data_IF_780704501231
#
_entry.id   IF_780704501231
#
_cell.length_a   1.000
_cell.length_b   1.000
_cell.length_c   1.000
_cell.angle_alpha   90.00
_cell.angle_beta   90.00
_cell.angle_gamma   90.00
#
_symmetry.space_group_name_H-M   'P 1'
#
loop_
_entity.id
_entity.type
_entity.pdbx_description
1 polymer ?
#
# COMPACT_ATOMS: atom_id res chain seq x y z
N UNK A 1 -1.08 -5.29 22.77
CA UNK A 1 -2.17 -5.51 21.83
C UNK A 1 -1.63 -5.58 20.31
N UNK A 2 -2.09 -6.19 19.53
CA UNK A 2 -1.26 -6.01 18.21
C UNK A 2 -3.08 -5.59 17.14
N UNK A 3 -3.07 -4.23 16.86
CA UNK A 3 -4.27 -3.86 16.33
C UNK A 3 -4.03 -3.45 14.94
N UNK A 4 -5.46 -4.02 14.31
CA UNK A 4 -5.07 -2.93 12.61
C UNK A 4 -6.61 -2.22 12.73
N UNK A 5 -6.66 -1.19 12.63
CA UNK A 5 -7.62 -0.22 12.17
C UNK A 5 -7.94 0.24 10.64
N UNK A 6 -9.36 0.09 9.80
CA UNK A 6 -9.25 0.63 8.86
C UNK A 6 -10.65 1.83 8.92
N UNK A 7 -10.26 2.94 8.31
CA UNK A 7 -10.88 4.12 8.07
C UNK A 7 -11.33 4.37 6.95
N UNK A 8 -12.83 4.19 7.16
CA UNK A 8 -13.44 3.93 5.24
C UNK A 8 -13.32 5.27 5.13
N UNK A 9 -13.86 6.26 5.35
CA UNK A 9 -13.78 7.53 4.95
C UNK A 9 -12.72 7.93 4.34
N UNK A 10 -11.39 7.97 4.54
CA UNK A 10 -10.06 8.31 4.23
C UNK A 10 -9.26 7.35 3.73
N UNK A 11 -9.60 5.64 3.39
CA UNK A 11 -9.33 4.56 3.23
C UNK A 11 -7.82 4.52 3.31
N UNK A 12 -7.71 4.29 4.60
CA UNK A 12 -6.54 4.36 5.54
C UNK A 12 -6.60 3.50 6.79
N UNK A 13 -5.45 2.32 6.52
CA UNK A 13 -5.23 1.06 7.41
C UNK A 13 -4.17 1.81 8.02
N UNK A 14 -4.24 1.59 9.41
CA UNK A 14 -3.43 1.82 10.74
C UNK A 14 -3.12 0.51 11.11
N UNK A 15 -1.66 -0.06 11.34
CA UNK A 15 -1.38 -0.84 12.19
C UNK A 15 -0.42 -0.70 12.94
N UNK A 16 -0.61 -1.48 13.91
CA UNK A 16 -0.25 -1.24 15.61
C UNK A 16 0.25 -1.63 16.31
N UNK A 17 1.14 -1.59 16.85
CA UNK A 17 1.78 -2.03 18.46
C UNK A 17 1.97 -1.33 19.25
N UNK A 18 2.55 -1.95 20.81
CA UNK A 18 2.92 -0.84 22.04
C UNK A 18 4.02 -0.01 21.57
N UNK A 19 4.42 -0.24 20.28
CA UNK A 19 6.26 0.62 20.05
C UNK A 19 5.91 1.19 18.73
N UNK A 20 5.20 0.30 17.75
CA UNK A 20 5.39 1.55 16.36
C UNK A 20 3.79 1.09 16.13
N UNK A 21 4.02 2.49 14.85
CA UNK A 21 2.78 2.46 13.62
C UNK A 21 3.00 2.33 12.57
N UNK A 22 2.00 1.54 11.15
CA UNK A 22 2.63 1.42 10.42
C UNK A 22 1.37 1.73 9.80
N UNK A 23 1.54 3.50 8.59
CA UNK A 23 0.24 3.70 8.07
C UNK A 23 0.47 3.61 6.62
N UNK A 24 -0.86 3.41 5.78
CA UNK A 24 -0.86 2.92 4.82
C UNK A 24 -2.16 3.72 4.14
N UNK A 25 -2.77 4.00 3.05
CA UNK A 25 -3.63 4.74 2.48
C UNK A 25 -4.42 4.10 0.98
N UNK A 26 -4.98 4.39 0.49
CA UNK A 26 -5.73 4.01 -0.97
C UNK A 26 -5.34 5.90 -1.40
N UNK A 27 -3.91 5.75 -1.92
CA UNK A 27 -4.28 6.80 -2.93
C UNK A 27 -5.48 7.35 -3.82
N UNK A 28 -5.62 8.83 -4.44
CA UNK A 28 -6.57 9.17 -5.26
C UNK A 28 -6.72 8.60 -6.77
N UNK A 29 -5.91 8.57 -7.15
CA UNK A 29 -5.57 7.43 -8.64
C UNK A 29 -6.01 5.85 -8.43
N UNK A 30 -6.30 5.27 -6.82
CA UNK A 30 -6.34 3.87 -6.52
C UNK A 30 -5.00 3.24 -6.19
N UNK A 31 -4.06 3.25 -6.10
CA UNK A 31 -2.54 3.07 -6.01
C UNK A 31 -2.60 2.75 -4.04
N UNK A 32 -1.64 1.99 -3.70
CA UNK A 32 -1.50 1.79 -2.85
C UNK A 32 -0.35 2.51 -1.90
N UNK A 33 -0.78 3.86 -1.04
CA UNK A 33 0.71 4.94 -0.57
C UNK A 33 0.69 4.35 0.93
N UNK A 34 2.18 4.45 0.69
CA UNK A 34 2.56 4.27 2.41
C UNK A 34 3.35 6.13 2.80
N UNK A 35 2.50 5.99 4.12
CA UNK A 35 2.48 7.16 4.76
C UNK A 35 3.61 7.16 5.63
N UNK A 36 2.94 6.42 6.39
CA UNK A 36 3.96 6.28 8.62
C UNK A 36 4.47 5.00 8.58
N UNK A 37 5.42 5.03 8.91
CA UNK A 37 6.51 4.01 9.79
C UNK A 37 7.58 4.62 10.84
N UNK A 38 6.94 4.03 12.27
CA UNK A 38 7.54 4.69 13.04
C UNK A 38 7.25 4.50 14.54
N UNK A 39 7.77 5.49 15.58
CA UNK A 39 7.20 4.99 16.77
C UNK A 39 5.84 4.95 16.79
N UNK A 40 4.56 4.62 18.11
CA UNK A 40 3.65 4.45 18.18
C UNK A 40 2.80 5.77 18.13
N UNK A 41 1.99 6.17 17.53
CA UNK A 41 1.28 7.32 16.93
C UNK A 41 -0.10 6.94 17.59
N UNK A 42 -0.97 7.79 17.81
CA UNK A 42 -2.04 7.92 18.52
C UNK A 42 -3.08 7.75 17.04
N UNK A 43 -4.29 7.25 16.83
CA UNK A 43 -4.96 6.73 15.71
C UNK A 43 -5.93 8.05 16.04
N UNK A 44 -5.92 7.77 14.24
CA UNK A 44 -6.81 9.42 13.79
C UNK A 44 -7.87 8.82 12.62
N UNK A 45 -8.97 9.67 12.50
CA UNK A 45 -9.59 9.33 10.99
C UNK A 45 -8.91 9.64 9.84
N UNK A 46 -8.13 10.53 9.74
CA UNK A 46 -7.44 11.60 8.76
C UNK A 46 -5.85 11.68 9.02
N UNK A 47 -5.33 10.72 8.37
CA UNK A 47 -4.02 10.73 8.32
C UNK A 47 -3.29 11.71 6.82
N UNK A 48 -4.08 12.46 6.15
CA UNK A 48 -3.92 13.00 5.13
C UNK A 48 -2.58 13.84 4.62
N UNK A 49 -2.58 14.78 6.30
CA UNK A 49 -1.47 15.40 6.39
C UNK A 49 -0.10 15.00 5.66
N UNK A 50 -0.01 13.59 5.97
CA UNK A 50 1.20 12.87 6.01
C UNK A 50 1.69 12.74 4.70
N UNK A 51 0.32 12.28 3.82
CA UNK A 51 0.86 12.36 2.42
C UNK A 51 1.95 13.38 1.58
N UNK A 52 2.72 13.49 1.04
CA UNK A 52 3.83 14.64 0.40
C UNK A 52 3.21 15.17 -0.64
N UNK A 53 2.54 16.25 -1.02
CA UNK A 53 2.07 16.59 -2.02
C UNK A 53 2.73 17.70 -2.02
N UNK A 54 3.30 17.64 -2.98
CA UNK A 54 4.21 18.82 -3.93
C UNK A 54 3.96 19.72 -5.28
N UNK A 55 3.38 20.42 -5.46
CA UNK A 55 2.92 21.45 -6.72
C UNK A 55 4.69 21.81 -7.70
N UNK A 56 5.04 21.20 -8.44
CA UNK A 56 6.27 20.97 -9.37
C UNK A 56 5.89 21.56 -10.84
N UNK A 57 6.83 22.61 -11.24
CA UNK A 57 6.80 22.70 -12.64
C UNK A 57 7.33 22.06 -13.32
N UNK A 58 6.53 21.27 -14.31
CA UNK A 58 7.02 20.25 -15.55
C UNK A 58 7.32 19.05 -15.18
N UNK A 59 6.36 18.67 -13.95
CA UNK A 59 6.32 17.33 -13.01
C UNK A 59 5.32 16.48 -14.12
N UNK A 60 5.46 15.03 -14.11
CA UNK A 60 4.74 14.14 -15.00
C UNK A 60 3.46 13.78 -13.55
N UNK A 61 2.36 14.22 -13.33
CA UNK A 61 1.06 13.89 -13.14
C UNK A 61 0.24 12.90 -13.66
N UNK A 62 -0.46 11.90 -12.88
CA UNK A 62 -1.75 10.89 -13.44
C UNK A 62 -2.92 11.69 -12.87
N UNK A 63 -2.69 12.58 -12.21
CA UNK A 63 -4.34 12.78 -11.74
C UNK A 63 -4.60 14.07 -12.07
N UNK A 64 -5.93 14.07 -12.82
CA UNK A 64 -5.77 15.70 -13.72
C UNK A 64 -6.34 16.39 -12.95
N UNK A 65 -6.87 16.70 -11.90
CA UNK A 65 -7.41 17.35 -11.04
C UNK A 65 -6.33 17.87 -9.75
N UNK A 66 -5.65 17.32 -9.49
CA UNK A 66 -4.57 17.88 -8.60
C UNK A 66 -3.32 17.89 -9.15
N UNK A 67 -2.26 19.21 -9.47
CA UNK A 67 -0.95 19.30 -9.98
C UNK A 67 -0.24 19.07 -9.02
N UNK A 68 -0.62 18.78 -7.79
CA UNK A 68 0.57 18.10 -6.31
C UNK A 68 0.65 16.63 -6.32
N UNK A 69 -0.17 16.12 -6.98
CA UNK A 69 -0.28 14.69 -6.77
C UNK A 69 0.85 14.18 -7.89
N UNK A 70 1.76 13.48 -7.42
CA UNK A 70 2.74 12.36 -8.73
C UNK A 70 3.09 11.35 -8.01
N UNK A 71 2.94 10.33 -8.41
CA UNK A 71 3.90 8.85 -7.89
C UNK A 71 5.12 9.23 -8.16
N UNK A 72 6.13 10.54 -8.75
CA UNK A 72 7.24 10.89 -8.77
C UNK A 72 7.65 10.91 -7.23
N UNK A 73 6.78 11.36 -6.79
CA UNK A 73 7.31 11.85 -5.09
C UNK A 73 6.46 11.12 -3.76
N UNK A 74 5.25 10.85 -4.71
CA UNK A 74 4.67 10.33 -3.14
C UNK A 74 5.22 8.91 -3.17
N UNK A 75 4.87 8.05 -2.14
CA UNK A 75 5.68 6.87 -1.57
C UNK A 75 4.38 5.76 -1.79
N UNK A 76 4.52 4.96 -2.87
CA UNK A 76 4.05 3.89 -2.94
C UNK A 76 4.16 2.71 -1.59
N UNK A 77 3.42 1.94 -1.45
CA UNK A 77 3.30 0.66 -0.59
C UNK A 77 4.22 -0.09 -1.81
N UNK A 78 3.62 -0.70 -2.82
CA UNK A 78 4.09 -1.49 -4.05
C UNK A 78 4.57 -0.70 -5.10
N UNK A 79 5.77 -0.13 -5.25
CA UNK A 79 5.67 0.29 -6.66
C UNK A 79 6.04 -0.19 -7.61
N UNK A 80 5.39 0.08 -9.25
CA UNK A 80 5.76 -0.91 -10.63
C UNK A 80 6.28 0.29 -11.51
N UNK A 81 6.57 -0.08 -12.50
CA UNK A 81 7.09 0.30 -13.62
C UNK A 81 5.67 0.78 -14.18
N UNK A 82 5.36 2.24 -14.90
CA UNK A 82 4.36 2.48 -15.44
C UNK A 82 3.70 3.68 -15.52
N UNK A 83 3.94 4.11 -13.99
CA UNK A 83 2.76 5.48 -13.70
C UNK A 83 3.50 6.17 -13.08
N UNK A 84 4.67 7.09 -13.74
CA UNK A 84 5.44 8.21 -13.49
C UNK A 84 6.31 7.84 -12.16
N UNK A 85 6.10 6.58 -11.94
CA UNK A 85 7.28 6.11 -10.37
C UNK A 85 8.62 5.56 -11.23
N UNK A 86 9.55 6.19 -11.38
CA UNK A 86 10.90 5.90 -11.63
C UNK A 86 11.75 5.37 -11.05
N UNK A 87 11.13 4.85 -9.82
CA UNK A 87 12.44 4.37 -8.81
C UNK A 87 12.21 3.08 -9.27
N UNK A 88 13.43 1.82 -8.35
CA UNK A 88 12.93 0.63 -8.55
C UNK A 88 11.73 0.17 -8.41
N UNK A 89 10.76 -0.78 -9.46
CA UNK A 89 9.93 -1.40 -8.68
C UNK A 89 10.15 -2.52 -7.65
N UNK A 90 8.99 -2.84 -7.03
CA UNK A 90 9.01 -4.06 -6.40
C UNK A 90 8.83 -5.06 -6.90
N UNK A 91 8.14 -5.46 -8.45
CA UNK A 91 7.95 -6.19 -8.97
C UNK A 91 8.27 -6.15 -10.79
N UNK A 92 8.81 -6.56 -11.39
CA UNK A 92 9.10 -6.43 -12.91
C UNK A 92 8.34 -7.52 -13.61
N UNK A 93 7.19 -7.27 -14.38
CA UNK A 93 6.19 -8.08 -15.01
C UNK A 93 6.88 -7.92 -16.39
N UNK A 94 7.28 -8.88 -17.19
CA UNK A 94 7.30 -9.33 -18.28
C UNK A 94 5.86 -9.54 -19.37
N UNK A 95 5.45 -8.69 -19.95
CA UNK A 95 4.07 -9.04 -20.73
C UNK A 95 4.27 -9.83 -21.80
N UNK A 96 4.00 -10.80 -22.66
CA UNK A 96 3.93 -11.23 -24.19
C UNK A 96 3.88 -10.27 -25.04
N UNK A 97 3.83 -8.55 -24.98
CA UNK A 97 3.60 -8.09 -25.77
C UNK A 97 5.34 -7.37 -25.51
N UNK A 98 5.83 -7.83 -24.40
CA UNK A 98 7.06 -6.86 -24.47
C UNK A 98 7.33 -5.86 -23.55
N UNK A 99 6.32 -5.25 -23.26
CA UNK A 99 5.72 -5.07 -22.03
C UNK A 99 6.07 -5.47 -20.45
N UNK A 100 6.49 -3.96 -19.96
CA UNK A 100 6.79 -3.72 -18.56
C UNK A 100 6.02 -3.17 -17.73
N UNK A 101 4.98 -2.78 -18.17
CA UNK A 101 4.12 -1.79 -17.78
C UNK A 101 3.17 -2.31 -17.00
N UNK A 102 3.06 -1.95 -15.13
CA UNK A 102 1.97 -2.74 -14.62
C UNK A 102 1.03 -1.07 -14.06
N UNK A 103 -0.06 -1.62 -13.71
CA UNK A 103 -1.11 -0.36 -12.73
C UNK A 103 -1.54 -1.46 -11.71
N UNK A 104 -1.31 -1.92 -10.25
CA UNK A 104 -1.96 -2.22 -9.45
C UNK A 104 -2.93 -1.35 -8.80
N UNK A 105 -4.04 -1.45 -8.68
CA UNK A 105 -4.84 -0.48 -8.34
C UNK A 105 -5.49 -1.81 -6.88
N UNK A 106 -5.94 -0.84 -6.12
CA UNK A 106 -6.62 -1.33 -4.62
C UNK A 106 -8.49 -2.06 -5.19
N UNK A 107 -8.37 -3.05 -4.43
CA UNK A 107 -9.90 -3.62 -4.91
C UNK A 107 -10.80 -4.46 -3.16
N UNK A 108 -9.75 -4.14 -2.80
CA UNK A 108 -10.41 -4.83 -1.35
C UNK A 108 -9.34 -4.90 -0.34
N UNK A 109 -9.89 -5.51 0.60
CA UNK A 109 -9.06 -5.92 2.04
C UNK A 109 -9.74 -7.18 2.69
N UNK A 110 -8.69 -7.43 3.71
CA UNK A 110 -9.35 -8.58 4.48
C UNK A 110 -8.77 -8.73 5.64
N UNK A 111 -9.41 -8.29 7.00
CA UNK A 111 -8.52 -8.66 8.50
C UNK A 111 -9.20 -9.93 9.14
N UNK A 112 -8.19 -10.70 9.18
CA UNK A 112 -8.16 -12.28 10.22
C UNK A 112 -7.54 -12.35 11.59
N UNK A 113 -7.78 -13.03 12.33
CA UNK A 113 -7.10 -13.71 13.12
C UNK A 113 -6.12 -14.94 12.87
N UNK A 114 -5.10 -14.68 13.76
CA UNK A 114 -4.07 -15.37 13.81
C UNK A 114 -3.20 -15.03 12.48
N UNK A 115 -2.29 -16.04 12.38
CA UNK A 115 -1.21 -15.94 10.77
C UNK A 115 -1.49 -17.09 9.99
N UNK A 116 -1.40 -16.73 8.60
CA UNK A 116 -1.81 -18.02 7.65
C UNK A 116 -0.31 -18.50 7.34
N UNK A 117 -0.37 -19.69 7.03
CA UNK A 117 0.87 -20.54 6.39
C UNK A 117 1.24 -20.23 5.19
N UNK A 118 2.19 -19.73 5.07
CA UNK A 118 2.79 -19.09 3.05
C UNK A 118 3.92 -20.32 2.92
N UNK A 119 3.85 -21.10 2.04
CA UNK A 119 4.63 -22.09 1.63
C UNK A 119 5.97 -21.08 1.11
N UNK A 120 7.07 -21.94 1.51
CA UNK A 120 8.58 -21.40 1.08
C UNK A 120 8.66 -19.98 1.47
N UNK A 121 8.02 -19.32 2.15
CA UNK A 121 8.52 -17.84 2.52
C UNK A 121 8.70 -17.87 4.35
N UNK A 122 9.53 -16.91 4.67
CA UNK A 122 10.20 -16.77 5.65
C UNK A 122 8.87 -16.58 6.41
N UNK A 123 8.54 -16.76 8.06
CA UNK A 123 7.77 -16.09 8.79
C UNK A 123 7.88 -15.86 10.10
N UNK A 124 7.21 -15.12 10.54
CA UNK A 124 7.82 -14.58 12.00
C UNK A 124 6.77 -15.66 12.98
N UNK A 125 7.20 -16.03 13.97
CA UNK A 125 7.19 -17.17 14.91
C UNK A 125 5.71 -16.42 15.45
N UNK A 126 4.61 -17.55 16.26
CA UNK A 126 3.48 -16.68 16.63
C UNK A 126 2.95 -18.59 17.48
N UNK A 127 3.15 -18.58 18.70
CA UNK A 127 2.83 -19.51 19.95
C UNK A 127 1.05 -20.02 19.04
N UNK A 128 0.17 -18.73 19.21
CA UNK A 128 -1.38 -19.02 19.15
C UNK A 128 -2.05 -17.82 18.01
N UNK A 129 -2.92 -18.12 17.59
CA UNK A 129 -3.76 -17.40 16.87
C UNK A 129 -4.10 -16.22 16.99
N UNK A 130 -4.62 -16.41 18.53
CA UNK A 130 -4.59 -15.11 19.55
C UNK A 130 -3.41 -14.12 19.64
N UNK A 131 -2.13 -14.34 19.01
CA UNK A 131 -0.93 -13.50 18.99
C UNK A 131 -0.83 -12.77 17.74
N UNK A 132 -1.48 -13.03 16.88
CA UNK A 132 -1.33 -12.27 15.42
C UNK A 132 -2.56 -12.02 15.09
N UNK A 133 -2.58 -10.72 13.90
CA UNK A 133 -4.09 -10.23 13.27
C UNK A 133 -3.29 -10.10 11.59
N UNK A 134 -3.73 -10.48 10.97
CA UNK A 134 -3.36 -10.22 9.68
C UNK A 134 -4.61 -9.30 8.89
N UNK A 135 -3.48 -8.52 7.93
CA UNK A 135 -4.33 -7.40 6.78
C UNK A 135 -4.22 -8.57 5.55
N UNK A 136 -4.69 -8.74 4.68
CA UNK A 136 -4.75 -8.63 3.13
C UNK A 136 -5.05 -7.19 2.71
N UNK A 137 -4.30 -7.18 1.65
CA UNK A 137 -4.79 -6.17 0.64
C UNK A 137 -4.96 -6.73 -0.78
N UNK A 138 -6.06 -6.68 -1.20
CA UNK A 138 -6.19 -7.10 -2.43
C UNK A 138 -5.94 -6.07 -4.03
N UNK A 139 -5.19 -6.25 -4.57
CA UNK A 139 -4.32 -5.73 -5.35
C UNK A 139 -4.98 -6.40 -7.40
N UNK A 140 -5.49 -5.30 -7.96
CA UNK A 140 -5.17 -5.84 -9.60
C UNK A 140 -4.70 -4.92 -10.46
N UNK A 141 -3.98 -5.57 -10.85
CA UNK A 141 -3.81 -4.55 -12.44
C UNK A 141 -4.65 -4.89 -13.55
N UNK A 142 -4.41 -3.12 -13.53
CA UNK A 142 -5.72 -3.13 -14.81
C UNK A 142 -5.63 -3.28 -15.78
N UNK A 143 -4.23 -3.42 -16.56
CA UNK A 143 -3.90 -4.12 -17.46
C UNK A 143 -3.73 -5.47 -18.14
N UNK A 144 -3.82 -6.18 -17.18
CA UNK A 144 -3.38 -7.83 -17.26
C UNK A 144 -4.10 -8.27 -16.77
N UNK A 145 -5.00 -7.56 -15.89
CA UNK A 145 -5.52 -8.60 -14.87
C UNK A 145 -4.94 -9.72 -13.71
N UNK A 146 -3.95 -9.58 -13.72
CA UNK A 146 -3.22 -9.87 -12.15
C UNK A 146 -3.34 -8.99 -11.10
N UNK A 147 -3.85 -10.73 -10.13
CA UNK A 147 -4.20 -9.74 -8.47
C UNK A 147 -2.96 -10.25 -7.97
N UNK A 148 -2.44 -9.30 -6.92
CA UNK A 148 -1.72 -9.00 -6.12
C UNK A 148 -2.45 -8.89 -4.68
N UNK A 149 -1.59 -10.14 -3.61
CA UNK A 149 -2.00 -10.15 -2.21
C UNK A 149 -1.06 -9.50 -1.74
N UNK A 150 -0.78 -8.83 -0.88
CA UNK A 150 -0.24 -7.70 0.43
C UNK A 150 -0.78 -8.83 1.53
N UNK A 151 0.04 -8.95 2.41
CA UNK A 151 0.29 -9.64 3.49
C UNK A 151 0.81 -8.93 4.74
N UNK A 152 0.66 -8.59 5.69
CA UNK A 152 1.33 -7.92 7.03
C UNK A 152 1.02 -8.83 8.50
#
# INVERSE_FOLDING_TARGET
MRNIVFHDKTKTFHLYNEKISYIMCVLENGHMGQIYFGKKIHDKEDFSYLVEKIERPMTSYIYEWDKSFSLEHIRQEYPVYGTTDYRHPAIELLQKNGSRISEFKYTGYEITKGKPKLQGLPAIYAESEEEAVTLRIYLRDSLTGIILELLY
#
